data_IF_278373160927
#
_entry.id   IF_278373160927
#
_cell.length_a   1.000
_cell.length_b   1.000
_cell.length_c   1.000
_cell.angle_alpha   90.00
_cell.angle_beta   90.00
_cell.angle_gamma   90.00
#
_symmetry.space_group_name_H-M   'P 1'
#
loop_
_entity.id
_entity.type
_entity.pdbx_description
1 polymer ?
#
# COMPACT_ATOMS: atom_id res chain seq x y z
N UNK A 1 -8.49 -10.60 10.39
CA UNK A 1 -9.37 -10.01 9.62
C UNK A 1 -9.37 -10.92 8.00
N UNK A 2 -9.74 -11.07 7.33
CA UNK A 2 -9.82 -12.13 5.71
C UNK A 2 -9.48 -10.63 5.06
N UNK A 3 -7.92 -10.65 4.08
CA UNK A 3 -7.54 -9.79 3.11
C UNK A 3 -7.56 -10.38 2.30
N UNK A 4 -8.48 -9.70 1.23
CA UNK A 4 -7.89 -10.01 -0.77
C UNK A 4 -7.12 -8.68 -0.87
N UNK A 5 -5.95 -9.17 -1.58
CA UNK A 5 -5.09 -7.50 -2.32
C UNK A 5 -5.18 -7.76 -4.00
N UNK A 6 -5.14 -6.51 -4.64
CA UNK A 6 -5.51 -6.55 -5.77
C UNK A 6 -3.84 -4.91 -6.27
N UNK A 7 -3.22 -5.95 -7.29
CA UNK A 7 -2.21 -5.13 -7.47
C UNK A 7 -0.68 -5.13 -6.11
N UNK A 8 -0.90 -6.01 -5.77
CA UNK A 8 -0.09 -6.38 -4.75
C UNK A 8 1.18 -5.57 -4.53
N UNK A 9 2.17 -5.71 -5.47
CA UNK A 9 3.06 -5.25 -5.47
C UNK A 9 4.57 -6.09 -4.42
N UNK A 10 4.79 -5.63 -3.54
CA UNK A 10 5.67 -6.17 -2.55
C UNK A 10 5.01 -6.31 -1.37
N UNK A 11 3.74 -5.98 -1.19
CA UNK A 11 2.88 -6.45 0.27
C UNK A 11 3.47 -5.02 1.04
N UNK A 12 3.69 -3.61 0.64
CA UNK A 12 3.59 -2.74 1.70
C UNK A 12 1.95 -2.62 2.03
N UNK A 13 1.04 -2.48 1.16
CA UNK A 13 -0.34 -1.92 1.71
C UNK A 13 -0.50 -2.97 2.77
N UNK A 14 -0.48 -4.25 2.75
CA UNK A 14 -1.17 -5.42 3.93
C UNK A 14 -0.12 -5.35 4.61
N UNK A 15 1.20 -5.24 4.44
CA UNK A 15 1.94 -4.99 6.10
C UNK A 15 1.59 -3.37 6.63
N UNK A 16 1.50 -2.68 5.78
CA UNK A 16 0.30 -1.25 6.45
C UNK A 16 -1.25 -1.86 7.48
N UNK A 17 -1.77 -2.56 6.65
CA UNK A 17 -2.98 -3.29 7.14
C UNK A 17 -2.65 -3.70 8.70
N UNK A 18 -1.59 -4.65 8.62
CA UNK A 18 -1.13 -5.66 9.43
C UNK A 18 -0.49 -4.54 10.55
N UNK A 19 0.08 -3.96 10.28
CA UNK A 19 0.72 -2.66 11.28
C UNK A 19 -0.56 -2.06 12.11
N UNK A 20 -1.56 -1.43 11.25
CA UNK A 20 -2.80 -0.78 11.70
C UNK A 20 -4.04 -1.75 12.68
N UNK A 21 -3.81 -3.04 12.33
CA UNK A 21 -4.90 -3.69 12.80
C UNK A 21 -4.58 -4.90 13.82
N UNK A 22 -3.51 -5.37 13.27
CA UNK A 22 -2.74 -6.58 14.05
C UNK A 22 -3.40 -7.55 12.77
N UNK A 23 -2.80 -9.06 12.69
CA UNK A 23 -2.53 -10.22 12.17
C UNK A 23 -3.54 -10.58 10.88
N UNK A 24 -3.36 -10.14 10.04
CA UNK A 24 -4.27 -10.81 8.80
C UNK A 24 -4.01 -12.01 8.26
N UNK A 25 -5.12 -12.56 7.70
CA UNK A 25 -5.40 -13.45 6.86
C UNK A 25 -5.53 -13.26 4.90
N UNK A 26 -4.30 -13.80 4.70
CA UNK A 26 -3.98 -12.83 3.07
C UNK A 26 -4.55 -13.88 2.40
N UNK A 27 -5.84 -14.20 2.20
CA UNK A 27 -6.87 -14.90 1.63
C UNK A 27 -6.41 -14.97 -0.28
N UNK A 28 -5.89 -14.07 -0.52
CA UNK A 28 -5.80 -14.14 -2.32
C UNK A 28 -4.84 -12.35 -1.93
N UNK A 29 -3.74 -12.92 -3.28
CA UNK A 29 -2.72 -11.64 -4.00
C UNK A 29 -3.22 -11.53 -5.19
N UNK A 30 -3.40 -10.51 -6.34
CA UNK A 30 -3.25 -10.82 -7.60
C UNK A 30 -2.28 -9.46 -7.94
N UNK A 31 -1.42 -9.68 -8.54
CA UNK A 31 -0.22 -9.29 -9.58
C UNK A 31 0.52 -10.02 -10.79
N UNK A 32 0.39 -9.43 -11.54
CA UNK A 32 0.77 -10.02 -13.11
C UNK A 32 2.10 -10.01 -13.74
N UNK A 33 2.93 -9.27 -12.85
CA UNK A 33 4.42 -9.22 -12.50
C UNK A 33 5.09 -10.03 -12.05
N UNK A 34 6.13 -10.92 -13.22
CA UNK A 34 6.72 -11.93 -13.03
C UNK A 34 7.72 -11.66 -11.74
N UNK A 35 8.69 -10.89 -11.22
CA UNK A 35 9.07 -10.29 -10.17
C UNK A 35 8.18 -10.24 -9.15
N UNK A 36 6.98 -9.45 -9.40
CA UNK A 36 6.32 -9.53 -7.99
C UNK A 36 5.88 -11.31 -7.99
N UNK A 37 5.05 -11.51 -8.73
CA UNK A 37 5.05 -13.43 -8.46
C UNK A 37 6.36 -14.25 -7.67
N UNK A 38 7.57 -13.53 -8.32
CA UNK A 38 8.48 -14.60 -6.98
C UNK A 38 8.53 -13.99 -5.79
N UNK A 39 8.24 -12.72 -5.75
CA UNK A 39 8.37 -11.97 -4.20
C UNK A 39 7.17 -12.92 -3.44
N UNK A 40 5.81 -12.85 -3.97
CA UNK A 40 4.84 -13.22 -3.06
C UNK A 40 4.85 -14.37 -2.66
N UNK A 41 5.29 -15.14 -4.17
CA UNK A 41 5.02 -16.89 -3.59
C UNK A 41 6.46 -17.02 -2.81
N UNK A 42 7.73 -16.73 -2.32
CA UNK A 42 8.45 -16.43 -1.04
C UNK A 42 7.63 -15.95 0.13
N UNK A 43 7.44 -15.27 0.12
CA UNK A 43 6.93 -14.35 1.55
C UNK A 43 5.07 -15.17 2.36
N UNK A 44 4.66 -15.39 0.82
CA UNK A 44 3.32 -16.04 0.91
C UNK A 44 3.09 -17.35 -0.13
N UNK A 45 3.76 -18.34 0.46
CA UNK A 45 4.14 -19.65 -0.02
C UNK A 45 2.70 -20.29 -0.25
N UNK A 46 1.44 -19.96 1.01
CA UNK A 46 0.27 -20.97 0.70
C UNK A 46 -0.95 -19.50 0.26
N UNK A 47 -0.66 -18.53 0.10
CA UNK A 47 -1.57 -17.51 -0.56
C UNK A 47 -1.68 -17.72 -1.88
N UNK A 48 -2.57 -18.05 -2.56
CA UNK A 48 -2.71 -17.97 -4.35
C UNK A 48 -2.31 -16.41 -4.94
N UNK A 49 -1.64 -16.40 -6.02
CA UNK A 49 -1.67 -15.14 -6.79
C UNK A 49 -2.34 -15.23 -7.81
N UNK A 50 -3.54 -14.74 -8.37
CA UNK A 50 -4.58 -14.57 -8.95
C UNK A 50 -4.17 -14.56 -10.63
N UNK A 51 -3.05 -13.67 -10.74
CA UNK A 51 -2.13 -12.94 -11.79
C UNK A 51 -3.13 -11.87 -12.23
N UNK A 52 -3.73 -12.08 -13.45
CA UNK A 52 -4.40 -10.74 -13.84
C UNK A 52 -5.64 -11.02 -13.38
N UNK A 53 -6.01 -9.53 -12.75
CA UNK A 53 -7.26 -9.41 -12.33
C UNK A 53 -8.15 -9.16 -13.70
N UNK A 54 -8.04 -8.98 -14.59
CA UNK A 54 -9.06 -9.01 -15.65
C UNK A 54 -9.78 -10.23 -16.00
N UNK A 55 -9.07 -11.53 -15.46
CA UNK A 55 -9.38 -12.60 -16.09
C UNK A 55 -9.90 -13.29 -15.06
N UNK A 56 -10.19 -12.93 -13.51
CA UNK A 56 -9.80 -13.51 -12.55
C UNK A 56 -12.07 -13.42 -12.29
N UNK A 57 -12.67 -15.23 -11.59
CA UNK A 57 -13.85 -15.23 -11.99
C UNK A 57 -14.04 -14.99 -10.34
N UNK A 58 -14.11 -13.86 -10.27
CA UNK A 58 -14.51 -13.33 -8.40
C UNK A 58 -15.75 -13.91 -7.44
N UNK A 59 -16.82 -14.61 -8.87
CA UNK A 59 -17.42 -15.85 -7.98
C UNK A 59 -16.98 -16.68 -7.20
N UNK A 60 -15.82 -17.08 -7.36
CA UNK A 60 -15.03 -18.90 -7.16
C UNK A 60 -14.15 -18.12 -6.33
N UNK A 61 -14.04 -17.03 -5.69
CA UNK A 61 -12.65 -16.33 -4.91
C UNK A 61 -13.90 -16.53 -3.38
N UNK A 62 -12.61 -17.15 -2.29
CA UNK A 62 -12.85 -16.98 -0.85
C UNK A 62 -13.46 -15.45 -0.63
N UNK A 63 -14.65 -15.53 0.31
CA UNK A 63 -15.00 -13.91 0.85
C UNK A 63 -14.04 -13.28 1.43
N UNK A 64 -14.18 -12.35 1.84
CA UNK A 64 -12.84 -11.23 2.36
C UNK A 64 -13.40 -10.06 3.24
N UNK A 65 -12.81 -10.07 4.17
CA UNK A 65 -13.30 -8.84 5.24
C UNK A 65 -13.03 -7.26 4.50
N UNK A 66 -12.02 -7.51 4.00
CA UNK A 66 -11.35 -6.10 3.61
C UNK A 66 -10.41 -6.59 2.29
N UNK A 67 -10.97 -5.81 1.14
CA UNK A 67 -10.38 -5.92 0.00
C UNK A 67 -9.28 -4.52 -0.63
N UNK A 68 -8.30 -4.77 -0.54
CA UNK A 68 -6.74 -3.46 -0.73
C UNK A 68 -6.52 -3.82 -2.07
N UNK A 69 -6.38 -2.65 -2.65
CA UNK A 69 -5.31 -2.06 -4.00
C UNK A 69 -4.57 -0.97 -3.73
N UNK A 70 -3.56 -1.48 -4.56
CA UNK A 70 -2.95 -0.48 -4.91
C UNK A 70 -2.13 -0.26 -6.13
N UNK A 71 -3.63 0.36 -7.09
CA UNK A 71 -3.58 0.15 -8.58
C UNK A 71 -2.95 1.34 -9.25
N UNK A 72 -2.05 1.35 -10.10
CA UNK A 72 -1.32 2.15 -11.34
C UNK A 72 -2.34 3.19 -11.56
N UNK A 73 -1.83 4.36 -11.36
CA UNK A 73 -1.97 5.50 -11.78
C UNK A 73 -1.37 6.19 -13.10
N UNK A 74 -2.33 6.02 -14.50
CA UNK A 74 -1.62 6.53 -15.33
C UNK A 74 -2.55 7.95 -15.72
N UNK A 75 -2.18 8.85 -16.19
CA UNK A 75 -2.94 10.62 -16.57
C UNK A 75 -3.95 10.12 -17.52
N UNK A 76 -5.12 10.62 -16.95
CA UNK A 76 -6.28 10.61 -18.06
C UNK A 76 -5.64 11.81 -19.15
N UNK A 77 -5.16 10.96 -20.22
CA UNK A 77 -5.14 11.93 -21.19
C UNK A 77 -6.47 12.16 -22.12
N UNK A 78 -6.72 13.44 -21.78
CA UNK A 78 -7.91 13.86 -22.47
C UNK A 78 -7.35 14.34 -23.92
N UNK A 79 -6.76 13.86 -24.84
CA UNK A 79 -6.76 13.68 -26.42
C UNK A 79 -6.00 12.59 -26.89
N UNK A 80 -6.92 12.26 -27.58
CA UNK A 80 -7.05 11.31 -28.12
C UNK A 80 -8.23 10.28 -28.14
N UNK A 81 -9.14 10.76 -29.13
CA UNK A 81 -10.11 9.39 -29.81
C UNK A 81 -9.42 8.00 -29.79
N UNK A 82 -10.13 6.82 -28.67
CA UNK A 82 -10.49 5.28 -28.99
C UNK A 82 -9.04 4.78 -30.01
N UNK A 83 -8.18 3.79 -29.33
CA UNK A 83 -7.87 2.82 -29.76
C UNK A 83 -8.17 1.98 -28.16
N UNK A 84 -9.17 0.81 -28.70
CA UNK A 84 -9.30 -0.34 -28.08
C UNK A 84 -8.64 -0.47 -26.30
N UNK A 85 -9.37 -1.24 -25.93
CA UNK A 85 -9.23 -2.04 -24.80
C UNK A 85 -8.57 -1.79 -23.56
N UNK A 86 -7.07 -1.04 -23.34
CA UNK A 86 -6.16 -0.73 -22.90
C UNK A 86 -5.90 0.38 -22.14
N UNK A 87 -7.15 1.31 -22.21
CA UNK A 87 -6.94 2.20 -21.30
C UNK A 87 -7.18 1.81 -19.91
N UNK A 88 -5.90 2.35 -19.25
CA UNK A 88 -6.35 2.47 -17.82
C UNK A 88 -6.81 2.69 -16.62
N UNK A 89 -8.04 3.67 -17.13
CA UNK A 89 -9.65 3.63 -16.31
C UNK A 89 -10.20 2.11 -16.23
N UNK A 90 -9.47 1.49 -17.11
CA UNK A 90 -9.49 -0.07 -16.91
C UNK A 90 -9.74 -0.72 -15.56
N UNK A 91 -8.82 -0.55 -14.97
CA UNK A 91 -8.07 -1.26 -14.26
C UNK A 91 -8.96 -0.85 -12.80
N UNK A 92 -9.29 0.57 -12.68
CA UNK A 92 -10.49 0.75 -11.32
C UNK A 92 -11.35 -0.11 -12.03
N UNK A 93 -12.11 -0.44 -13.16
CA UNK A 93 -13.30 -0.99 -13.30
C UNK A 93 -13.17 -2.66 -12.98
N UNK A 94 -12.16 -3.19 -13.12
CA UNK A 94 -12.12 -4.36 -12.54
C UNK A 94 -11.90 -4.58 -10.97
N UNK A 95 -11.35 -3.73 -10.46
CA UNK A 95 -11.71 -3.49 -9.15
C UNK A 95 -12.83 -3.68 -8.61
N UNK A 96 -13.82 -2.48 -9.43
CA UNK A 96 -14.87 -2.28 -8.85
C UNK A 96 -15.92 -3.27 -9.40
N UNK A 97 -15.55 -4.17 -10.14
CA UNK A 97 -16.20 -6.01 -10.46
C UNK A 97 -15.95 -6.61 -9.27
N UNK A 98 -14.73 -6.50 -8.88
CA UNK A 98 -14.39 -7.50 -7.39
C UNK A 98 -15.35 -7.00 -6.58
N UNK A 99 -15.23 -5.58 -6.50
CA UNK A 99 -16.24 -4.84 -4.91
C UNK A 99 -17.47 -5.72 -4.96
N UNK A 100 -17.94 -5.41 -6.71
CA UNK A 100 -19.67 -5.86 -6.69
C UNK A 100 -19.66 -7.14 -6.06
N UNK A 101 -18.86 -7.72 -6.84
CA UNK A 101 -18.95 -9.56 -6.51
C UNK A 101 -18.34 -10.06 -5.10
N UNK A 102 -17.64 -9.47 -4.61
CA UNK A 102 -16.86 -9.91 -3.44
C UNK A 102 -17.85 -9.67 -2.06
N UNK A 103 -18.39 -8.25 -1.96
CA UNK A 103 -18.89 -7.80 -1.08
C UNK A 103 -18.01 -7.31 0.41
N UNK A 104 -16.86 -7.12 -0.05
CA UNK A 104 -16.17 -7.15 1.34
C UNK A 104 -16.84 -5.63 2.63
N UNK A 105 -16.34 -5.99 3.92
CA UNK A 105 -17.31 -4.95 4.67
C UNK A 105 -16.30 -3.71 4.37
N UNK A 106 -15.03 -4.02 4.10
CA UNK A 106 -14.43 -2.55 3.98
C UNK A 106 -13.12 -2.74 2.64
N UNK A 107 -13.56 -1.39 1.74
CA UNK A 107 -12.17 -1.06 0.59
C UNK A 107 -11.23 -0.30 1.26
N UNK A 108 -10.18 -0.92 1.07
CA UNK A 108 -8.97 0.21 1.03
C UNK A 108 -7.82 0.65 -0.55
N UNK A 109 -8.10 1.51 -0.88
CA UNK A 109 -7.36 1.84 -2.29
C UNK A 109 -6.19 2.70 -1.85
N UNK A 110 -5.41 2.61 -2.57
CA UNK A 110 -4.16 3.44 -2.84
C UNK A 110 -3.82 4.06 -4.00
N UNK A 111 -3.40 5.63 -4.10
CA UNK A 111 -2.85 5.38 -5.44
C UNK A 111 -1.93 6.90 -4.80
N UNK A 112 -1.18 7.40 -6.29
CA UNK A 112 -0.50 8.53 -6.23
C UNK A 112 -1.41 10.08 -5.71
N UNK A 113 -0.63 11.22 -4.97
CA UNK A 113 -2.03 12.31 -4.50
C UNK A 113 -1.92 12.80 -5.95
N UNK A 114 -1.97 13.11 -7.47
CA UNK A 114 -2.25 13.65 -8.46
C UNK A 114 -3.65 12.75 -8.72
N UNK A 115 -3.61 11.67 -8.21
CA UNK A 115 -4.85 10.85 -8.87
C UNK A 115 -6.26 11.44 -8.12
N UNK A 116 -6.47 12.20 -7.17
CA UNK A 116 -7.45 12.72 -6.50
C UNK A 116 -8.24 14.03 -7.61
N UNK A 117 -6.93 14.63 -8.24
CA UNK A 117 -7.92 15.48 -9.21
C UNK A 117 -7.61 14.91 -10.38
N UNK A 118 -7.11 13.88 -11.07
CA UNK A 118 -7.16 13.55 -12.00
C UNK A 118 -8.90 12.31 -12.24
N UNK A 119 -8.73 11.60 -10.80
CA UNK A 119 -10.17 10.55 -10.87
C UNK A 119 -10.57 10.28 -9.57
N UNK A 120 -9.76 10.77 -9.23
CA UNK A 120 -10.55 10.56 -7.23
C UNK A 120 -11.44 10.33 -7.01
N UNK A 121 -12.07 11.34 -7.80
CA UNK A 121 -13.99 11.65 -7.10
C UNK A 121 -14.55 10.51 -8.22
N UNK A 122 -13.89 10.04 -9.42
CA UNK A 122 -15.20 9.02 -10.36
C UNK A 122 -14.73 7.48 -9.23
N UNK A 123 -13.88 7.77 -8.65
CA UNK A 123 -13.61 6.45 -7.72
C UNK A 123 -14.51 6.72 -6.78
N UNK A 124 -14.51 7.50 -5.69
CA UNK A 124 -15.59 8.09 -4.86
C UNK A 124 -17.07 8.11 -5.41
N UNK A 125 -17.22 8.10 -6.48
CA UNK A 125 -18.91 8.18 -6.84
C UNK A 125 -18.87 6.62 -7.22
N UNK A 126 -18.28 5.66 -7.78
CA UNK A 126 -18.05 4.35 -8.33
C UNK A 126 -18.68 3.31 -6.55
N UNK A 127 -17.47 3.71 -5.70
CA UNK A 127 -17.70 3.13 -4.37
C UNK A 127 -19.11 3.52 -3.98
N UNK A 128 -19.26 4.92 -3.68
CA UNK A 128 -20.59 5.36 -3.25
C UNK A 128 -21.80 4.27 -3.90
N UNK A 129 -21.52 4.13 -5.59
CA UNK A 129 -23.11 3.61 -6.20
C UNK A 129 -22.78 2.37 -5.72
N UNK A 130 -21.96 1.47 -5.79
CA UNK A 130 -21.18 0.11 -4.73
C UNK A 130 -22.08 0.05 -3.94
N UNK A 131 -22.75 1.19 -3.07
CA UNK A 131 -22.92 1.29 -1.75
C UNK A 131 -21.81 1.13 -0.27
N UNK A 132 -20.89 1.68 -0.83
CA UNK A 132 -20.31 2.21 0.23
C UNK A 132 -19.34 3.17 0.50
N UNK A 133 -20.82 4.04 1.04
CA UNK A 133 -21.06 5.59 1.25
C UNK A 133 -20.55 6.23 2.64
N UNK A 134 -20.14 5.66 3.30
CA UNK A 134 -19.01 5.91 4.49
C UNK A 134 -17.42 6.18 3.59
N UNK A 135 -17.32 6.75 3.00
CA UNK A 135 -16.21 6.78 2.14
C UNK A 135 -14.94 8.35 2.75
N UNK A 136 -14.32 7.47 3.14
CA UNK A 136 -12.80 8.76 3.88
C UNK A 136 -11.59 8.72 3.22
N UNK A 137 -11.04 9.90 2.63
CA UNK A 137 -10.36 10.31 1.90
C UNK A 137 -8.85 10.33 2.67
N UNK A 138 -7.63 10.80 2.48
CA UNK A 138 -6.69 11.64 2.64
C UNK A 138 -5.11 11.46 1.72
N UNK A 139 -4.81 12.68 1.86
CA UNK A 139 -2.94 12.54 1.41
C UNK A 139 -2.18 12.46 2.54
N UNK A 140 -1.10 11.39 2.38
CA UNK A 140 -0.54 11.33 3.73
C UNK A 140 0.80 11.27 2.80
N UNK A 141 1.97 12.05 3.29
CA UNK A 141 3.41 11.89 3.24
C UNK A 141 3.81 10.39 3.75
N UNK A 142 5.01 9.86 3.31
CA UNK A 142 6.26 9.21 4.12
C UNK A 142 6.75 9.47 5.26
N UNK A 143 7.20 10.98 4.86
CA UNK A 143 7.44 12.17 5.88
C UNK A 143 7.00 12.07 7.17
N UNK A 144 5.78 12.47 7.09
CA UNK A 144 4.18 12.29 8.31
C UNK A 144 4.77 10.90 8.92
N UNK A 145 5.24 9.90 8.19
CA UNK A 145 5.13 8.78 9.14
C UNK A 145 6.64 8.77 9.61
N UNK A 146 7.75 9.35 9.25
CA UNK A 146 8.69 9.69 9.33
C UNK A 146 10.29 9.35 8.95
N UNK A 147 9.70 8.72 7.46
CA UNK A 147 10.36 8.29 6.63
C UNK A 147 11.29 9.76 6.10
N UNK A 148 12.71 9.46 5.66
CA UNK A 148 13.11 10.54 4.74
C UNK A 148 13.16 10.84 3.47
N UNK A 149 11.98 11.00 3.06
CA UNK A 149 11.65 10.95 1.71
C UNK A 149 9.64 11.47 1.92
N UNK A 150 9.53 12.29 0.66
CA UNK A 150 8.32 13.29 0.94
C UNK A 150 7.01 11.96 0.33
N UNK A 151 7.10 11.31 -0.37
CA UNK A 151 6.39 10.39 -1.03
C UNK A 151 5.09 10.56 -1.15
N UNK A 152 3.86 11.62 -1.15
CA UNK A 152 3.15 11.68 -1.43
C UNK A 152 1.61 10.73 -1.70
N UNK A 153 1.20 9.98 -0.97
CA UNK A 153 0.12 9.24 -1.48
C UNK A 153 -1.76 9.16 -1.20
N UNK A 154 -2.42 9.35 -2.03
CA UNK A 154 -4.07 9.54 -1.46
C UNK A 154 -4.27 7.93 -0.93
N UNK A 155 -4.87 7.95 -0.07
CA UNK A 155 -5.51 6.68 0.51
C UNK A 155 -7.30 7.16 0.59
N UNK A 156 -7.66 6.13 0.27
CA UNK A 156 -9.36 5.83 0.21
C UNK A 156 -9.85 4.87 1.21
N UNK A 157 -10.68 5.08 2.36
CA UNK A 157 -11.16 3.91 2.90
C UNK A 157 -12.64 3.91 2.74
N UNK A 158 -13.26 3.07 2.46
CA UNK A 158 -14.66 3.25 2.23
C UNK A 158 -15.48 2.03 2.96
N UNK A 159 -16.65 1.81 3.32
CA UNK A 159 -17.47 0.71 4.02
C UNK A 159 -18.88 1.52 3.93
N UNK A 160 -19.87 0.36 3.91
CA UNK A 160 -21.69 0.66 4.32
C UNK A 160 -21.94 1.29 5.42
N UNK A 161 -22.69 2.36 5.20
CA UNK A 161 -23.07 2.85 6.75
C UNK A 161 -23.70 2.00 7.66
N UNK A 162 -24.36 0.93 7.09
CA UNK A 162 -24.74 -0.03 7.82
C UNK A 162 -24.53 -0.95 8.51
N UNK A 163 -23.30 -1.34 8.38
CA UNK A 163 -22.45 -1.69 9.50
C UNK A 163 -22.30 -1.26 10.84
N UNK A 164 -23.30 -1.87 11.38
CA UNK A 164 -23.13 -1.73 13.09
C UNK A 164 -21.91 -2.50 13.22
N UNK A 165 -20.70 -2.16 12.68
CA UNK A 165 -19.20 -2.26 13.40
C UNK A 165 -18.85 -1.99 14.71
N UNK A 166 -18.97 -3.02 15.55
CA UNK A 166 -18.46 -3.20 16.99
C UNK A 166 -16.85 -2.58 16.44
N UNK A 167 -17.05 -1.11 16.91
CA UNK A 167 -15.63 -0.27 16.53
C UNK A 167 -14.33 -1.59 17.35
N UNK A 168 -13.37 -1.47 15.76
CA UNK A 168 -12.21 -1.66 16.10
C UNK A 168 -11.73 -1.34 17.36
N UNK A 169 -11.50 -1.48 18.60
CA UNK A 169 -10.45 -1.00 19.42
C UNK A 169 -9.14 -1.20 19.84
N UNK A 170 -8.69 0.54 18.92
CA UNK A 170 -7.64 0.74 18.62
C UNK A 170 -6.67 0.39 19.79
N UNK A 171 -5.76 -0.93 19.87
CA UNK A 171 -4.56 -1.41 20.34
C UNK A 171 -3.79 -0.55 20.36
N UNK A 172 -3.51 0.57 20.90
CA UNK A 172 -1.90 1.30 21.57
C UNK A 172 -1.13 0.62 21.86
N UNK A 173 -0.19 -0.43 20.70
CA UNK A 173 0.89 -0.26 21.28
C UNK A 173 1.67 0.42 21.38
N UNK A 174 2.19 1.30 22.09
CA UNK A 174 3.99 2.32 22.40
C UNK A 174 4.95 0.48 22.13
N UNK A 175 5.67 1.23 21.06
CA UNK A 175 6.65 0.58 20.71
C UNK A 175 7.29 1.31 21.77
N UNK A 176 8.27 0.62 23.04
CA UNK A 176 9.74 0.51 23.49
C UNK A 176 10.57 0.05 22.56
N UNK A 177 11.54 0.92 22.18
CA UNK A 177 12.47 0.96 21.12
C UNK A 177 13.74 1.12 21.80
N UNK A 178 14.31 -0.17 21.84
CA UNK A 178 16.00 -0.38 22.44
C UNK A 178 16.89 -0.09 21.74
N UNK A 179 17.79 1.17 21.75
CA UNK A 179 18.81 1.78 20.91
C UNK A 179 19.84 0.59 20.94
N UNK A 180 20.32 -0.17 19.49
CA UNK A 180 21.28 -0.62 19.34
C UNK A 180 22.32 0.52 18.65
N UNK A 181 23.29 0.82 18.86
CA UNK A 181 24.39 1.84 18.08
C UNK A 181 25.06 0.60 17.25
N UNK A 182 25.38 0.93 16.32
CA UNK A 182 26.03 0.47 14.95
C UNK A 182 26.10 1.27 14.31
N UNK A 183 27.58 2.26 14.38
CA UNK A 183 27.89 2.98 13.48
C UNK A 183 28.71 2.66 12.35
N UNK A 184 28.28 2.72 10.94
CA UNK A 184 28.76 2.50 9.55
C UNK A 184 28.83 4.15 9.42
N UNK A 185 29.98 4.84 9.30
CA UNK A 185 30.24 6.10 9.01
C UNK A 185 29.96 6.88 7.76
N UNK A 186 28.50 6.86 7.73
CA UNK A 186 28.09 7.73 6.26
C UNK A 186 28.10 9.20 6.77
N UNK A 187 28.61 10.27 6.22
CA UNK A 187 28.12 11.46 6.61
C UNK A 187 26.84 12.00 6.13
N UNK A 188 26.02 12.42 6.53
CA UNK A 188 24.37 12.48 5.77
C UNK A 188 24.03 14.03 5.51
N UNK A 189 24.74 15.06 6.23
CA UNK A 189 24.82 16.23 6.27
C UNK A 189 23.07 16.79 6.69
N UNK A 190 22.53 17.20 5.67
CA UNK A 190 20.74 17.91 5.98
C UNK A 190 20.22 16.67 6.68
N UNK A 191 20.23 15.87 6.10
CA UNK A 191 19.29 14.57 6.09
C UNK A 191 19.76 13.74 7.61
N UNK A 192 20.93 13.67 8.03
CA UNK A 192 20.89 13.41 9.32
C UNK A 192 19.47 12.77 10.68
N UNK A 193 19.09 14.01 10.63
CA UNK A 193 18.09 13.81 11.64
C UNK A 193 16.86 13.29 10.95
N UNK A 194 16.60 13.00 9.87
CA UNK A 194 15.41 12.31 9.28
C UNK A 194 16.05 10.91 9.27
N UNK A 195 17.67 10.52 8.21
CA UNK A 195 17.83 9.45 8.60
C UNK A 195 17.86 8.70 10.31
N UNK A 196 18.39 9.48 11.02
CA UNK A 196 18.24 8.62 12.64
C UNK A 196 16.81 8.62 12.65
N UNK A 197 15.83 9.77 12.44
CA UNK A 197 14.73 8.87 12.96
C UNK A 197 14.16 8.13 12.11
N UNK A 198 14.61 7.49 11.29
CA UNK A 198 13.87 5.97 10.13
C UNK A 198 14.94 5.29 10.64
N UNK A 199 16.14 5.22 10.86
CA UNK A 199 16.90 4.49 11.72
C UNK A 199 15.88 3.60 13.24
N UNK A 200 15.74 4.63 14.25
CA UNK A 200 14.86 4.04 15.10
C UNK A 200 13.45 3.85 14.80
N UNK A 201 12.78 4.07 13.54
CA UNK A 201 11.44 3.78 12.99
C UNK A 201 11.49 2.28 12.60
N UNK A 202 13.06 2.05 11.97
CA UNK A 202 12.52 1.09 11.13
C UNK A 202 13.89 0.08 12.19
N UNK A 203 14.10 0.32 13.15
CA UNK A 203 15.12 -0.54 14.26
C UNK A 203 16.53 -1.21 13.74
N UNK A 204 16.91 -0.59 12.79
CA UNK A 204 18.75 -0.90 11.89
C UNK A 204 18.69 0.42 11.26
N UNK A 205 20.25 0.29 10.97
CA UNK A 205 20.50 1.64 10.20
C UNK A 205 21.09 1.44 9.28
N UNK A 206 20.80 2.82 8.19
CA UNK A 206 20.73 3.14 6.87
C UNK A 206 21.89 2.35 6.03
N UNK A 207 21.82 1.72 5.56
CA UNK A 207 22.54 0.68 4.35
C UNK A 207 23.57 1.77 3.68
N UNK A 208 24.46 1.46 2.91
CA UNK A 208 25.26 2.82 2.20
C UNK A 208 24.37 3.14 1.08
N UNK A 209 24.46 4.65 0.58
CA UNK A 209 23.07 4.62 -0.12
C UNK A 209 23.31 4.49 -1.79
N UNK A 210 24.58 4.49 -1.87
CA UNK A 210 24.89 4.32 -3.59
C UNK A 210 26.31 3.88 -3.63
N UNK A 211 27.18 3.18 -4.56
CA UNK A 211 27.97 2.63 -5.33
C UNK A 211 28.45 3.05 -6.46
N UNK A 212 29.41 2.35 -7.12
CA UNK A 212 29.67 2.62 -8.44
C UNK A 212 28.72 2.65 -9.56
N UNK A 213 27.65 1.92 -9.27
CA UNK A 213 26.68 0.93 -10.21
C UNK A 213 24.82 2.54 -9.89
N UNK A 214 25.36 3.34 -9.19
CA UNK A 214 24.27 3.99 -8.55
C UNK A 214 23.48 3.42 -7.19
N UNK A 215 22.27 4.30 -6.82
CA UNK A 215 21.83 3.85 -5.67
C UNK A 215 21.53 2.46 -5.42
N UNK A 216 21.52 2.11 -4.31
CA UNK A 216 21.48 0.83 -3.58
C UNK A 216 20.38 0.16 -3.68
N UNK A 217 20.13 -1.05 -4.20
CA UNK A 217 18.50 -1.47 -3.75
C UNK A 217 17.84 -1.52 -2.54
N UNK A 218 19.04 -2.17 -1.66
CA UNK A 218 19.13 -2.22 0.01
C UNK A 218 19.01 -0.86 1.00
N UNK A 219 19.49 0.40 -0.11
CA UNK A 219 19.10 1.68 0.67
C UNK A 219 17.39 2.23 0.57
N UNK A 220 17.16 1.53 -0.70
CA UNK A 220 16.21 1.72 -1.25
C UNK A 220 15.34 1.23 -0.47
N UNK A 221 15.23 -0.03 -0.18
CA UNK A 221 14.35 -0.99 0.78
C UNK A 221 14.21 -0.12 1.83
N UNK A 222 15.72 0.10 2.65
CA UNK A 222 15.05 0.44 3.58
C UNK A 222 14.38 1.65 3.47
N UNK A 223 14.80 2.94 3.15
CA UNK A 223 13.48 3.99 2.72
C UNK A 223 12.37 3.42 3.00
N UNK A 224 11.93 3.04 2.18
CA UNK A 224 10.51 2.34 2.45
C UNK A 224 10.24 1.36 3.40
N UNK A 225 10.66 1.49 4.57
CA UNK A 225 10.66 0.68 5.69
C UNK A 225 10.38 -0.90 5.33
N UNK A 226 10.58 -1.52 4.68
CA UNK A 226 10.30 -3.18 4.41
C UNK A 226 11.67 -3.66 5.21
N UNK A 227 11.23 -4.96 6.03
CA UNK A 227 12.54 -5.81 6.30
C UNK A 227 13.65 -5.48 5.51
N UNK A 228 14.80 -6.11 6.34
CA UNK A 228 16.21 -6.16 5.45
C UNK A 228 15.60 -7.22 4.14
N UNK A 229 16.48 -7.71 2.86
CA UNK A 229 16.18 -8.81 2.43
C UNK A 229 14.66 -8.70 1.46
N UNK A 230 13.67 -8.23 1.95
CA UNK A 230 12.55 -8.51 1.45
C UNK A 230 11.94 -8.55 0.03
N UNK A 231 12.90 -7.74 -0.54
CA UNK A 231 13.04 -7.54 -2.11
C UNK A 231 14.23 -8.04 -2.63
N UNK A 232 15.57 -7.61 -2.29
CA UNK A 232 17.01 -7.53 -2.00
C UNK A 232 17.02 -8.99 -2.22
N UNK A 233 16.83 -9.86 -1.31
CA UNK A 233 17.03 -11.27 -1.77
C UNK A 233 16.37 -12.45 -1.90
N UNK A 234 16.03 -12.04 -3.01
CA UNK A 234 15.18 -13.05 -4.08
C UNK A 234 15.91 -13.32 -4.92
N UNK A 235 17.25 -12.81 -5.25
CA UNK A 235 18.05 -13.07 -6.70
C UNK A 235 17.54 -12.10 -7.86
N UNK A 236 16.77 -11.31 -7.79
CA UNK A 236 16.23 -10.20 -9.22
C UNK A 236 17.86 -9.54 -9.16
N UNK A 237 17.28 -8.78 -10.81
CA UNK A 237 18.02 -8.09 -11.01
C UNK A 237 17.74 -7.24 -10.25
N UNK A 238 18.96 -6.12 -10.25
CA UNK A 238 19.24 -4.68 -9.49
C UNK A 238 17.82 -4.10 -10.35
N UNK A 239 17.70 -3.92 -11.29
CA UNK A 239 17.00 -3.30 -11.86
C UNK A 239 14.89 -3.12 -11.26
N UNK A 240 15.56 -4.85 -11.60
CA UNK A 240 13.78 -5.13 -11.25
C UNK A 240 13.54 -5.05 -9.76
N UNK A 241 14.76 -5.34 -8.99
CA UNK A 241 14.05 -4.59 -7.37
C UNK A 241 13.94 -3.26 -7.53
N UNK A 242 14.87 -2.11 -7.91
CA UNK A 242 14.64 -0.84 -8.22
C UNK A 242 13.28 -0.58 -8.67
N UNK A 243 12.72 -0.98 -9.73
CA UNK A 243 11.54 -0.65 -10.69
C UNK A 243 10.50 -0.88 -9.28
N UNK A 244 10.68 -2.79 -8.37
CA UNK A 244 9.08 -3.04 -7.69
C UNK A 244 9.29 -1.94 -6.35
N UNK A 245 10.44 -1.99 -6.01
CA UNK A 245 10.63 -0.86 -4.91
C UNK A 245 10.04 0.73 -5.17
N UNK A 246 10.52 1.33 -6.06
CA UNK A 246 9.66 2.29 -6.53
C UNK A 246 8.13 2.65 -6.92
N UNK A 247 7.52 1.78 -7.07
CA UNK A 247 6.15 1.10 -7.29
C UNK A 247 5.59 0.87 -5.84
N UNK A 248 5.93 0.18 -5.15
CA UNK A 248 5.34 -0.15 -3.96
C UNK A 248 4.77 0.56 -2.85
N UNK A 249 4.11 1.07 -1.91
CA UNK A 249 3.78 1.41 -0.81
C UNK A 249 4.79 1.35 0.50
N UNK A 250 5.07 2.61 0.86
CA UNK A 250 5.40 2.23 2.78
C UNK A 250 4.50 1.93 3.47
N UNK A 251 4.98 0.90 4.07
CA UNK A 251 3.74 0.06 5.05
C UNK A 251 3.82 1.17 6.43
N UNK A 252 4.37 1.41 6.93
CA UNK A 252 4.38 2.83 8.04
C UNK A 252 3.12 4.19 8.19
N UNK A 253 3.17 4.24 6.56
CA UNK A 253 2.42 5.66 5.58
C UNK A 253 0.84 4.73 5.72
N UNK A 254 1.03 3.67 5.17
CA UNK A 254 -0.60 2.93 4.87
C UNK A 254 -0.85 2.88 6.59
N UNK A 255 0.12 2.34 7.30
CA UNK A 255 -0.59 2.51 8.54
C UNK A 255 -1.39 3.60 9.25
N UNK A 256 -0.58 4.57 9.19
CA UNK A 256 -1.03 6.14 9.89
C UNK A 256 -1.99 6.36 8.79
N UNK A 257 -1.99 6.35 7.59
CA UNK A 257 -3.30 6.82 6.68
C UNK A 257 -4.76 5.81 7.32
N UNK A 258 -4.73 4.74 7.67
CA UNK A 258 -5.27 4.10 8.10
C UNK A 258 -6.08 4.42 9.76
N UNK A 259 -5.22 4.82 10.30
CA UNK A 259 -4.96 5.19 11.73
C UNK A 259 -6.08 6.33 11.60
N UNK A 260 -5.56 7.37 10.61
CA UNK A 260 -6.27 8.60 10.24
C UNK A 260 -7.58 8.73 9.95
N UNK A 261 -7.88 7.33 9.09
CA UNK A 261 -9.35 7.14 8.56
C UNK A 261 -10.45 6.49 9.20
N UNK A 262 -9.58 5.56 10.18
CA UNK A 262 -10.72 4.74 10.88
C UNK A 262 -11.14 5.15 11.65
N UNK A 263 -10.73 6.34 12.30
CA UNK A 263 -10.94 7.23 13.52
C UNK A 263 -12.61 7.91 13.54
N UNK A 264 -13.42 7.33 14.73
CA UNK A 264 -14.18 7.88 14.46
C UNK A 264 -13.96 9.59 14.06
N UNK A 265 -15.08 10.26 13.89
CA UNK A 265 -15.39 11.46 13.62
C UNK A 265 -15.84 11.83 14.93
N UNK A 266 -15.46 12.61 16.20
CA UNK A 266 -15.48 13.19 17.44
C UNK A 266 -16.47 14.35 16.46
N UNK A 267 -17.79 14.20 16.80
CA UNK A 267 -18.61 14.84 16.01
C UNK A 267 -18.36 16.22 17.12
N UNK A 268 -18.32 17.28 16.67
CA UNK A 268 -18.04 19.03 17.45
C UNK A 268 -19.18 19.20 16.73
N UNK A 269 -20.46 18.72 17.52
CA UNK A 269 -21.69 19.33 17.76
C UNK A 269 -21.95 20.54 18.61
N UNK A 270 -21.37 21.48 18.19
CA UNK A 270 -21.25 22.61 19.22
C UNK A 270 -22.32 23.96 18.74
#
# INVERSE_FOLDING_TARGET
MRVGSLCTGYGGLEMGIEQAFGPIDLVFVSDIDKNVSKLLAHHHPDTPNLGDLTKVNWKNQQPVDLLCAGYPCQPFSTAGLSKGTEDERAIFGWIADAISVLRPERVLLENVAGHLALGGVGVIAELTRLGYDDCRWGIVRAEDAGAPHKRARLFIWSQPTDTGGEGLQGLRKKCELGARENSQHTTWYDYEPSIRRWEHITGRPAPVPANSKGVEPSFVEWMMGLPEGHVTNLGLSRTAQLKMLGNGVVPQQAALALHYLTQERVSNAA
#
